data_IF_888325268492
#
_entry.id   IF_888325268492
#
_cell.length_a   1.000
_cell.length_b   1.000
_cell.length_c   1.000
_cell.angle_alpha   90.00
_cell.angle_beta   90.00
_cell.angle_gamma   90.00
#
_symmetry.space_group_name_H-M   'P 1'
#
loop_
_entity.id
_entity.type
_entity.pdbx_description
1 polymer ?
#
# COMPACT_ATOMS: atom_id res chain seq x y z
N UNK A 1 -1.91 -25.21 26.00
CA UNK A 1 -1.99 -23.91 25.80
C UNK A 1 -2.62 -23.69 24.15
N UNK A 2 -3.47 -22.96 24.30
CA UNK A 2 -4.29 -22.68 23.46
C UNK A 2 -4.28 -21.46 22.80
N UNK A 3 -4.90 -21.56 21.28
CA UNK A 3 -4.43 -20.88 20.45
C UNK A 3 -4.91 -19.59 21.00
N UNK A 4 -5.82 -19.21 21.71
CA UNK A 4 -5.94 -17.46 22.35
C UNK A 4 -4.38 -17.13 22.93
N UNK A 5 -3.82 -18.12 23.40
CA UNK A 5 -2.87 -17.69 24.10
C UNK A 5 -1.44 -17.35 23.40
N UNK A 6 -1.42 -17.77 22.05
CA UNK A 6 -0.73 -17.67 21.02
C UNK A 6 -0.65 -16.80 20.27
N UNK A 7 -2.11 -16.20 19.99
CA UNK A 7 -2.84 -15.00 18.93
C UNK A 7 -2.58 -13.95 20.35
N UNK A 8 -2.55 -13.84 21.76
CA UNK A 8 -3.02 -13.03 22.19
C UNK A 8 -1.87 -11.70 22.12
N UNK A 9 -0.53 -12.39 21.46
CA UNK A 9 0.55 -11.21 21.31
C UNK A 9 0.24 -10.38 20.30
N UNK A 10 -0.14 -11.36 18.89
CA UNK A 10 -0.65 -10.61 18.06
C UNK A 10 -1.75 -9.45 17.84
N UNK A 11 -2.67 -9.61 18.46
CA UNK A 11 -3.77 -9.24 19.03
C UNK A 11 -3.71 -7.89 19.61
N UNK A 12 -2.57 -7.76 20.81
CA UNK A 12 -2.16 -6.37 21.44
C UNK A 12 -1.39 -5.92 20.58
N UNK A 13 -0.56 -6.77 20.07
CA UNK A 13 0.60 -5.33 19.25
C UNK A 13 -0.35 -4.97 17.79
N UNK A 14 -0.87 -6.00 17.43
CA UNK A 14 -2.41 -4.82 16.33
C UNK A 14 -2.92 -3.96 17.05
N UNK A 15 -3.51 -3.95 18.27
CA UNK A 15 -4.32 -3.03 18.55
C UNK A 15 -3.77 -1.77 18.96
N UNK A 16 -2.65 -1.46 19.35
CA UNK A 16 -1.58 -1.07 19.90
C UNK A 16 -0.74 0.01 18.67
N UNK A 17 -0.37 -1.05 17.51
CA UNK A 17 -0.34 -0.49 16.30
C UNK A 17 -1.40 0.48 15.57
N UNK A 18 -2.45 0.21 15.43
CA UNK A 18 -3.55 1.07 15.21
C UNK A 18 -3.79 2.28 16.10
N UNK A 19 -3.64 2.19 17.83
CA UNK A 19 -3.22 3.08 18.59
C UNK A 19 -2.47 4.18 17.88
N UNK A 20 -0.87 3.87 17.82
CA UNK A 20 0.18 4.62 17.17
C UNK A 20 -0.32 5.38 16.03
N UNK A 21 -0.84 4.57 15.05
CA UNK A 21 -1.25 5.01 13.91
C UNK A 21 -2.17 5.82 13.85
N UNK A 22 -3.13 6.14 14.99
CA UNK A 22 -4.39 7.45 14.89
C UNK A 22 -3.43 8.22 15.84
N UNK A 23 -2.37 8.20 16.57
CA UNK A 23 -2.10 9.16 17.51
C UNK A 23 -0.83 10.15 16.78
N UNK A 24 -0.40 9.39 16.27
CA UNK A 24 0.81 9.99 15.50
C UNK A 24 0.41 10.52 13.80
N UNK A 25 0.71 12.09 13.69
CA UNK A 25 0.31 11.93 11.98
C UNK A 25 0.67 11.32 11.03
N UNK A 26 0.65 9.91 10.93
CA UNK A 26 1.56 9.61 10.06
C UNK A 26 0.46 9.97 8.84
N UNK A 27 1.13 9.95 7.84
CA UNK A 27 0.73 10.49 6.41
C UNK A 27 0.16 9.50 5.74
N UNK A 28 -1.11 10.27 4.94
CA UNK A 28 -2.16 9.21 4.75
C UNK A 28 -1.65 7.99 3.79
N UNK A 29 -1.79 6.80 4.02
CA UNK A 29 -0.94 5.92 3.08
C UNK A 29 -1.82 5.56 1.86
N UNK A 30 -3.40 5.86 2.05
CA UNK A 30 -3.87 5.92 0.71
C UNK A 30 -3.55 6.78 -0.57
N UNK A 31 -3.54 8.10 0.39
CA UNK A 31 -2.65 9.27 -0.68
C UNK A 31 -1.46 8.73 -1.08
N UNK A 32 -0.36 8.21 -0.36
CA UNK A 32 0.76 7.72 -0.59
C UNK A 32 1.13 6.48 -2.05
N UNK A 33 -0.30 5.70 -1.65
CA UNK A 33 -0.72 4.73 -2.73
C UNK A 33 -1.13 5.40 -4.03
N UNK A 34 -2.23 5.81 -3.64
CA UNK A 34 -2.85 6.39 -5.17
C UNK A 34 -1.53 7.56 -5.80
N UNK A 35 -0.96 8.63 -5.33
CA UNK A 35 0.38 9.03 -6.00
C UNK A 35 1.26 8.31 -6.21
N UNK A 36 1.50 6.99 -5.54
CA UNK A 36 2.64 5.82 -6.43
C UNK A 36 1.80 5.50 -7.41
N UNK A 37 0.82 5.13 -7.62
CA UNK A 37 -0.22 3.72 -8.36
C UNK A 37 -0.10 5.36 -9.37
N UNK A 38 -0.63 6.26 -9.74
CA UNK A 38 -0.12 7.66 -10.11
C UNK A 38 0.92 8.15 -11.25
N UNK A 39 2.19 7.78 -10.25
CA UNK A 39 3.33 7.94 -10.94
C UNK A 39 3.79 6.97 -11.53
N UNK A 40 3.36 5.81 -11.31
CA UNK A 40 3.78 4.38 -12.19
C UNK A 40 2.64 4.30 -13.46
N UNK A 41 1.46 4.90 -13.65
CA UNK A 41 0.88 5.21 -14.84
C UNK A 41 1.30 6.26 -15.60
N UNK A 42 2.52 7.08 -14.77
CA UNK A 42 3.26 8.41 -15.77
C UNK A 42 4.40 7.76 -16.18
N UNK A 43 5.09 6.84 -15.32
CA UNK A 43 5.99 6.09 -16.07
C UNK A 43 5.81 5.06 -17.15
N UNK A 44 4.83 4.24 -16.83
CA UNK A 44 4.18 3.36 -18.35
C UNK A 44 4.09 3.93 -19.55
N UNK A 45 3.38 5.03 -19.22
CA UNK A 45 2.60 5.99 -20.57
C UNK A 45 4.22 7.03 -21.28
N UNK A 46 5.10 6.97 -20.38
CA UNK A 46 6.52 7.79 -21.26
C UNK A 46 7.12 7.01 -21.70
N UNK A 47 7.22 5.47 -21.28
CA UNK A 47 7.65 4.42 -21.40
C UNK A 47 7.50 3.80 -22.26
N UNK A 48 6.00 3.37 -22.68
CA UNK A 48 5.08 2.60 -23.55
C UNK A 48 6.10 3.21 -24.95
N UNK A 49 6.16 2.36 -25.53
CA UNK A 49 7.03 2.37 -27.14
C UNK A 49 5.51 2.63 -27.52
N UNK A 50 5.64 3.23 -28.97
CA UNK A 50 4.26 3.41 -29.48
C UNK A 50 3.54 2.22 -30.15
N UNK A 51 2.76 2.10 -30.44
CA UNK A 51 1.85 0.50 -31.17
C UNK A 51 2.65 1.09 -32.55
N UNK A 52 3.47 -0.21 -33.79
CA UNK A 52 3.75 -0.17 -34.51
C UNK A 52 2.46 0.09 -35.11
N UNK A 53 2.36 0.53 -36.33
CA UNK A 53 1.01 0.63 -37.26
C UNK A 53 0.68 -0.87 -37.88
N UNK A 54 -0.26 -1.33 -37.65
CA UNK A 54 -0.58 -2.61 -38.52
C UNK A 54 0.15 -2.68 -39.66
N UNK A 55 0.89 -3.72 -39.75
CA UNK A 55 1.53 -4.03 -41.49
C UNK A 55 0.15 -4.54 -42.25
N UNK A 56 -0.70 -4.24 -42.77
CA UNK A 56 -1.64 -4.03 -43.80
C UNK A 56 -1.07 -5.02 -44.74
#
# INVERSE_FOLDING_TARGET
MGIVKSCFSFMVGTICGVYIAQNYKVPDVQKLASTALFMGRLIEENYRKPKKPDED
#
